data_IF_473386040059
#
_entry.id   IF_473386040059
#
_cell.length_a   1.000
_cell.length_b   1.000
_cell.length_c   1.000
_cell.angle_alpha   90.00
_cell.angle_beta   90.00
_cell.angle_gamma   90.00
#
_symmetry.space_group_name_H-M   'P 1'
#
loop_
_entity.id
_entity.type
_entity.pdbx_description
1 polymer ?
#
# COMPACT_ATOMS: atom_id res chain seq x y z
N UNK A 1 21.99 72.23 -5.58
CA UNK A 1 21.56 73.31 -4.59
C UNK A 1 20.16 72.67 -4.60
N UNK A 2 19.91 73.04 -2.96
CA UNK A 2 19.99 72.95 -2.28
C UNK A 2 20.13 71.22 -1.27
N UNK A 3 20.33 70.36 -0.36
CA UNK A 3 21.19 71.08 0.94
C UNK A 3 19.82 70.99 1.97
N UNK A 4 19.88 70.39 3.26
CA UNK A 4 19.31 70.81 4.63
C UNK A 4 19.15 68.94 5.05
N UNK A 5 19.73 68.72 6.02
CA UNK A 5 20.56 68.91 6.92
C UNK A 5 20.00 68.50 8.74
N UNK A 6 20.46 67.56 9.08
CA UNK A 6 20.40 67.53 10.99
C UNK A 6 21.44 66.19 11.64
N UNK A 7 21.42 66.49 12.44
CA UNK A 7 22.50 65.61 13.13
C UNK A 7 22.00 65.36 14.94
N UNK A 8 22.62 65.17 15.27
CA UNK A 8 22.99 64.77 16.87
C UNK A 8 21.07 64.22 17.47
N UNK A 9 21.51 63.23 18.93
CA UNK A 9 22.22 63.31 19.99
C UNK A 9 22.77 61.68 20.92
N UNK A 10 23.83 61.67 20.91
CA UNK A 10 23.77 60.85 22.07
C UNK A 10 23.43 61.44 23.44
N UNK A 11 23.28 60.11 24.51
CA UNK A 11 22.52 59.91 25.96
C UNK A 11 23.03 58.88 26.36
N UNK A 12 24.11 59.19 27.11
CA UNK A 12 24.93 58.44 28.26
C UNK A 12 24.45 59.31 29.55
N UNK A 13 23.84 58.06 30.59
CA UNK A 13 23.75 58.24 31.81
C UNK A 13 23.82 56.98 32.52
N UNK A 14 25.24 57.11 33.51
CA UNK A 14 25.44 55.99 34.14
C UNK A 14 24.68 56.23 35.73
N UNK A 15 24.80 54.53 36.23
CA UNK A 15 25.06 54.84 38.14
C UNK A 15 24.07 54.59 38.60
N UNK A 16 24.31 53.16 39.23
CA UNK A 16 23.37 53.29 40.55
C UNK A 16 23.48 51.74 40.58
N UNK A 17 24.87 50.92 41.42
CA UNK A 17 24.46 49.96 41.47
C UNK A 17 24.21 49.61 43.12
N UNK A 18 23.36 49.09 43.56
CA UNK A 18 22.59 48.84 45.48
C UNK A 18 22.39 47.22 45.18
N UNK A 19 23.83 46.83 45.94
CA UNK A 19 23.81 45.02 46.23
C UNK A 19 22.68 45.06 47.59
N UNK A 20 21.65 44.28 47.76
CA UNK A 20 20.93 43.95 48.96
C UNK A 20 21.42 42.47 48.63
N UNK A 21 22.26 42.15 49.71
CA UNK A 21 22.13 40.32 50.17
C UNK A 21 20.45 40.45 51.13
N UNK A 22 19.76 39.57 50.22
CA UNK A 22 18.86 39.25 51.31
C UNK A 22 18.94 37.18 51.04
N UNK A 23 19.03 36.88 52.27
CA UNK A 23 19.20 35.32 52.60
C UNK A 23 17.77 34.82 51.62
N UNK A 24 17.84 33.70 50.89
CA UNK A 24 17.04 32.72 50.58
C UNK A 24 16.76 31.94 51.47
N UNK A 25 15.61 31.85 51.85
CA UNK A 25 15.36 30.36 52.69
C UNK A 25 14.99 29.63 51.50
N UNK A 26 15.96 28.01 52.08
CA UNK A 26 15.24 26.98 50.83
C UNK A 26 13.77 26.62 51.09
N UNK A 27 13.47 27.17 50.74
CA UNK A 27 12.27 26.37 50.43
C UNK A 27 12.42 25.24 49.66
N UNK A 28 11.93 23.95 49.86
CA UNK A 28 11.53 22.52 49.20
C UNK A 28 10.86 22.77 48.50
N UNK A 29 11.61 22.55 46.84
CA UNK A 29 10.40 22.14 45.93
C UNK A 29 10.23 20.68 46.27
N UNK A 30 8.78 20.48 47.04
CA UNK A 30 8.38 19.07 46.64
C UNK A 30 8.64 18.76 45.06
N UNK A 31 9.10 18.25 44.61
CA UNK A 31 9.18 17.39 43.14
C UNK A 31 7.60 17.05 42.52
N UNK A 32 6.44 17.44 42.48
CA UNK A 32 5.50 16.78 42.38
C UNK A 32 5.89 15.85 40.98
N UNK A 33 6.51 14.39 41.05
CA UNK A 33 6.54 13.61 39.72
C UNK A 33 5.40 13.41 39.60
N UNK A 34 5.51 14.46 38.02
CA UNK A 34 4.16 13.79 37.28
C UNK A 34 4.04 12.42 36.78
N UNK A 35 2.85 11.58 37.20
CA UNK A 35 2.43 10.32 35.77
C UNK A 35 2.20 10.59 35.12
N UNK A 36 3.34 9.76 34.22
CA UNK A 36 3.31 9.80 32.32
C UNK A 36 2.04 9.69 32.39
N UNK A 37 1.44 10.31 31.73
CA UNK A 37 0.20 11.26 30.42
C UNK A 37 0.51 9.31 30.21
N UNK A 38 -0.78 8.47 30.02
CA UNK A 38 -1.18 7.59 29.49
C UNK A 38 -1.06 7.03 27.77
N UNK A 39 -0.71 8.90 27.22
CA UNK A 39 -0.61 9.34 26.07
C UNK A 39 -0.09 9.24 25.16
N UNK A 40 1.20 8.46 25.84
CA UNK A 40 2.50 8.25 25.25
C UNK A 40 1.93 6.14 24.86
N UNK A 41 0.95 6.08 24.06
CA UNK A 41 1.29 4.39 23.67
C UNK A 41 1.86 4.33 22.23
N UNK A 42 3.04 3.45 22.98
CA UNK A 42 3.87 2.69 21.73
C UNK A 42 3.37 3.05 20.30
N UNK A 43 3.64 3.93 19.39
CA UNK A 43 3.28 4.00 18.42
C UNK A 43 2.66 2.11 17.54
N UNK A 44 1.42 2.25 17.78
CA UNK A 44 1.11 1.02 17.38
C UNK A 44 1.83 -0.33 16.31
N UNK A 45 2.18 -1.20 16.91
CA UNK A 45 3.24 -1.94 15.79
C UNK A 45 2.59 -2.39 14.62
N UNK A 46 3.26 -1.86 13.36
CA UNK A 46 2.55 -1.90 12.16
C UNK A 46 1.83 -3.20 12.33
N UNK A 47 0.78 -2.85 11.80
CA UNK A 47 -0.38 -4.44 11.80
C UNK A 47 0.46 -5.57 10.47
N UNK A 48 0.89 -6.90 11.57
CA UNK A 48 1.35 -7.76 11.15
C UNK A 48 0.22 -8.65 10.23
N UNK A 49 -0.44 -7.84 9.46
CA UNK A 49 -1.53 -8.35 8.19
C UNK A 49 -0.65 -9.60 7.95
N UNK A 50 -1.55 -10.83 7.17
CA UNK A 50 -0.85 -11.68 6.51
C UNK A 50 -0.76 -11.37 5.22
N UNK A 51 0.30 -11.45 4.32
CA UNK A 51 0.45 -11.35 2.94
C UNK A 51 -0.33 -11.77 1.61
N UNK A 52 -0.29 -10.41 0.92
CA UNK A 52 -0.52 -10.72 -0.48
C UNK A 52 -0.30 -11.38 -1.50
N UNK A 53 -0.87 -12.29 -2.43
CA UNK A 53 0.13 -13.05 -3.29
C UNK A 53 -0.76 -12.43 -4.95
N UNK A 54 0.33 -12.09 -5.74
CA UNK A 54 0.38 -11.23 -6.71
C UNK A 54 0.39 -12.21 -8.31
N UNK A 55 1.61 -13.43 -7.45
CA UNK A 55 1.36 -14.69 -8.71
C UNK A 55 0.33 -15.27 -9.27
N UNK A 56 0.50 -15.68 -10.59
CA UNK A 56 -0.15 -16.07 -11.05
C UNK A 56 -1.08 -17.51 -10.52
N UNK A 57 -2.53 -17.58 -10.40
CA UNK A 57 -3.11 -18.74 -9.40
C UNK A 57 -4.54 -18.79 -10.49
N UNK A 58 -4.05 -20.11 -11.01
CA UNK A 58 -5.37 -20.35 -11.84
C UNK A 58 -6.69 -20.23 -11.61
N UNK A 59 -7.36 -20.87 -10.24
CA UNK A 59 -8.33 -20.75 -9.89
C UNK A 59 -8.54 -19.53 -9.20
N UNK A 60 -7.66 -18.49 -8.68
CA UNK A 60 -8.12 -17.20 -8.64
C UNK A 60 -8.09 -16.45 -9.97
N UNK A 61 -8.30 -16.83 -11.59
CA UNK A 61 -8.54 -15.91 -12.46
C UNK A 61 -7.86 -14.91 -12.67
N UNK A 62 -6.93 -14.74 -11.98
CA UNK A 62 -5.65 -13.56 -11.49
C UNK A 62 -5.80 -12.72 -10.70
N UNK A 63 -7.02 -12.77 -10.40
CA UNK A 63 -7.00 -11.97 -8.14
C UNK A 63 -6.17 -12.08 -7.79
N UNK A 64 -5.56 -11.37 -6.82
CA UNK A 64 -4.81 -11.14 -5.77
C UNK A 64 -5.45 -12.15 -4.78
N UNK A 65 -4.98 -12.86 -4.00
CA UNK A 65 -4.96 -13.82 -3.24
C UNK A 65 -4.19 -13.84 -1.91
N UNK A 66 -4.81 -14.56 -0.99
CA UNK A 66 -4.00 -14.90 0.29
C UNK A 66 -4.21 -16.49 0.40
N UNK A 67 -3.19 -17.22 0.96
CA UNK A 67 -3.29 -18.87 1.81
C UNK A 67 -2.50 -18.52 3.34
N UNK A 68 -3.04 -19.76 3.57
CA UNK A 68 -3.00 -19.85 5.25
C UNK A 68 -1.66 -21.11 4.99
N UNK A 69 -1.27 -21.17 6.08
CA UNK A 69 0.10 -22.58 6.23
C UNK A 69 -0.15 -23.14 5.66
N UNK A 70 0.92 -23.57 5.17
CA UNK A 70 1.03 -25.19 3.94
C UNK A 70 0.25 -26.34 5.06
N UNK A 71 -0.26 -27.27 4.40
CA UNK A 71 -0.65 -28.34 5.04
C UNK A 71 -2.01 -28.94 4.10
N UNK A 72 -2.63 -30.24 4.71
CA UNK A 72 -3.56 -30.80 3.61
C UNK A 72 -5.22 -29.51 3.99
N UNK A 73 -4.97 -28.92 5.23
CA UNK A 73 -5.94 -27.97 5.45
C UNK A 73 -5.70 -26.69 4.70
N UNK A 74 -5.35 -26.42 3.34
CA UNK A 74 -4.67 -25.04 2.66
C UNK A 74 -6.08 -24.23 2.67
N UNK A 75 -6.39 -23.31 3.27
CA UNK A 75 -7.13 -22.25 3.00
C UNK A 75 -6.76 -21.41 1.82
N UNK A 76 -7.49 -20.91 0.87
CA UNK A 76 -6.64 -20.16 0.01
C UNK A 76 -7.95 -18.59 -0.29
N UNK A 77 -8.07 -17.26 -0.04
CA UNK A 77 -8.39 -16.38 0.13
C UNK A 77 -8.49 -15.71 -1.70
N UNK A 78 -9.41 -15.63 -2.17
CA UNK A 78 -8.88 -14.83 -3.61
C UNK A 78 -10.00 -13.52 -3.65
N UNK A 79 -9.13 -12.23 -3.49
CA UNK A 79 -9.23 -10.68 -3.37
C UNK A 79 -10.14 -10.31 -4.72
N UNK A 80 -11.21 -10.44 -4.74
CA UNK A 80 -12.14 -10.32 -5.84
C UNK A 80 -12.07 -8.61 -5.94
N UNK A 81 -12.72 -8.23 -4.66
CA UNK A 81 -12.99 -6.33 -4.92
C UNK A 81 -11.29 -5.89 -4.50
N UNK A 82 -10.20 -6.09 -4.29
CA UNK A 82 -9.27 -5.64 -4.29
C UNK A 82 -8.60 -4.66 -5.01
N UNK A 83 -8.74 -5.16 -6.57
CA UNK A 83 -8.41 -4.44 -7.48
C UNK A 83 -9.61 -3.09 -7.72
N UNK A 84 -10.25 -2.62 -6.83
CA UNK A 84 -11.00 -1.62 -7.19
C UNK A 84 -10.35 -0.40 -6.01
N UNK A 85 -9.56 -0.49 -5.22
CA UNK A 85 -9.04 0.35 -4.19
C UNK A 85 -7.63 0.08 -4.79
N UNK A 86 -7.29 -0.58 -5.04
CA UNK A 86 -5.30 -0.47 -5.56
C UNK A 86 -5.48 1.04 -6.28
N UNK A 87 -6.00 1.97 -6.18
CA UNK A 87 -5.80 3.65 -6.06
C UNK A 87 -4.80 4.02 -4.96
N UNK A 88 -5.57 3.41 -3.67
CA UNK A 88 -5.14 4.36 -2.44
C UNK A 88 -3.94 3.51 -2.62
N UNK A 89 -3.12 4.75 -1.66
CA UNK A 89 -1.31 4.40 -1.16
C UNK A 89 -1.29 3.53 0.18
N UNK A 90 -2.48 3.42 0.90
CA UNK A 90 -2.50 2.04 1.71
C UNK A 90 -2.77 1.05 1.86
N UNK A 91 -3.21 0.32 0.10
CA UNK A 91 -2.98 -0.74 -0.32
C UNK A 91 -1.87 -1.16 -1.33
N UNK A 92 -1.91 0.17 -2.26
CA UNK A 92 -1.06 -0.40 -3.11
C UNK A 92 0.75 -0.19 -2.75
N UNK A 93 0.49 -0.01 -1.69
CA UNK A 93 2.31 -0.19 -1.13
C UNK A 93 2.22 -0.83 -0.21
N UNK A 94 1.14 -1.50 0.22
CA UNK A 94 1.50 -2.87 1.37
C UNK A 94 1.54 -4.23 0.20
N UNK A 95 2.46 -5.02 1.26
CA UNK A 95 2.58 -6.60 0.64
C UNK A 95 1.49 -7.12 1.58
N UNK A 96 0.74 -6.53 2.40
CA UNK A 96 -0.09 -7.62 3.35
C UNK A 96 -1.35 -7.13 2.80
N UNK A 97 -2.71 -7.81 3.37
CA UNK A 97 -4.00 -7.73 3.23
C UNK A 97 -4.31 -6.61 4.24
N UNK A 98 -5.16 -5.90 2.84
CA UNK A 98 -5.49 -4.76 3.46
C UNK A 98 -6.78 -4.26 2.74
N UNK A 99 -7.80 -4.21 3.83
CA UNK A 99 -9.45 -4.44 3.60
C UNK A 99 -9.99 -2.88 4.27
N UNK A 100 -10.80 -2.27 3.09
CA UNK A 100 -11.75 -1.64 3.41
C UNK A 100 -12.93 -1.70 4.63
N UNK A 101 -12.89 -0.73 5.76
CA UNK A 101 -13.87 -0.95 6.92
C UNK A 101 -15.02 -0.16 6.56
N UNK A 102 -15.80 -1.22 6.99
CA UNK A 102 -17.68 -0.63 6.56
C UNK A 102 -18.31 -1.26 5.77
N UNK A 103 -17.38 -1.69 4.47
CA UNK A 103 -17.99 -1.97 3.27
C UNK A 103 -17.81 -3.77 3.08
N UNK A 104 -18.23 -4.67 2.39
CA UNK A 104 -18.39 -6.07 2.02
C UNK A 104 -17.44 -6.44 0.72
N UNK A 105 -16.15 -7.09 2.07
CA UNK A 105 -15.19 -7.19 0.78
C UNK A 105 -15.38 -8.57 0.55
N UNK A 106 -15.44 -8.42 -1.29
CA UNK A 106 -15.96 -9.95 -1.63
C UNK A 106 -14.39 -10.66 -1.78
N UNK A 107 -14.49 -11.96 -1.06
CA UNK A 107 -13.51 -12.58 -1.04
C UNK A 107 -14.41 -14.49 -0.95
N UNK A 108 -13.28 -15.12 -2.15
CA UNK A 108 -13.66 -15.98 -2.20
C UNK A 108 -12.72 -17.51 -1.72
N UNK A 109 -13.15 -18.02 -0.48
CA UNK A 109 -12.60 -18.88 0.15
C UNK A 109 -12.69 -20.10 -0.59
N UNK A 110 -11.50 -21.12 -0.62
CA UNK A 110 -11.29 -21.96 -1.35
C UNK A 110 -10.17 -23.08 -0.08
N UNK A 111 -11.21 -24.05 -0.02
CA UNK A 111 -10.44 -25.03 0.67
C UNK A 111 -9.83 -26.44 -0.21
N UNK A 112 -9.10 -27.67 0.07
CA UNK A 112 -8.98 -28.65 -0.71
C UNK A 112 -9.30 -29.64 0.35
N UNK A 113 -9.97 -29.06 1.65
CA UNK A 113 -10.63 -30.39 2.39
C UNK A 113 -11.66 -29.62 2.69
N UNK A 114 -13.18 -30.56 2.17
CA UNK A 114 -14.14 -30.04 2.51
C UNK A 114 -14.67 -29.81 3.97
N UNK A 115 -15.10 -28.64 4.48
CA UNK A 115 -14.99 -28.41 5.78
C UNK A 115 -16.38 -28.49 6.39
N UNK A 116 -17.55 -28.76 5.51
CA UNK A 116 -19.49 -28.41 6.23
C UNK A 116 -19.79 -27.40 4.82
N UNK A 117 -21.02 -27.14 5.38
CA UNK A 117 -21.94 -26.38 4.69
C UNK A 117 -21.78 -25.22 4.92
N UNK A 118 -20.50 -24.53 5.93
CA UNK A 118 -21.02 -23.33 6.29
C UNK A 118 -19.55 -22.63 6.41
N UNK A 119 -19.09 -21.76 6.30
CA UNK A 119 -18.05 -21.32 6.64
C UNK A 119 -18.57 -19.87 7.98
N UNK A 120 -17.41 -20.10 9.54
CA UNK A 120 -17.98 -18.53 9.97
C UNK A 120 -16.52 -18.28 10.32
N UNK A 121 -16.74 -16.81 9.89
CA UNK A 121 -15.87 -15.59 10.00
C UNK A 121 -15.78 -15.17 11.64
N UNK A 122 -15.58 -15.34 12.17
CA UNK A 122 -14.99 -14.43 13.58
C UNK A 122 -14.31 -13.63 13.64
N UNK A 123 -14.21 -12.20 14.08
CA UNK A 123 -12.81 -11.30 14.36
C UNK A 123 -13.40 -10.78 15.48
N UNK A 124 -11.59 -10.75 16.07
CA UNK A 124 -10.88 -9.50 17.24
C UNK A 124 -10.39 -8.68 16.79
N UNK A 125 -10.47 -7.39 17.05
CA UNK A 125 -9.47 -6.43 17.39
C UNK A 125 -8.17 -6.34 18.00
N UNK A 126 -6.88 -6.57 17.34
CA UNK A 126 -5.83 -6.46 17.74
C UNK A 126 -5.19 -4.84 18.49
N UNK A 127 -5.65 -4.03 18.09
CA UNK A 127 -5.17 -2.83 18.33
C UNK A 127 -6.30 -1.82 18.98
N UNK A 128 -7.12 -2.65 19.10
CA UNK A 128 -8.20 -1.80 20.38
C UNK A 128 -9.40 -2.95 20.28
N UNK A 129 -10.96 -2.49 21.03
CA UNK A 129 -11.72 -2.67 21.22
C UNK A 129 -12.64 -3.19 19.73
N UNK A 130 -12.88 -4.65 19.67
CA UNK A 130 -14.01 -4.99 18.88
C UNK A 130 -13.75 -6.23 18.53
N UNK A 131 -14.83 -6.95 17.99
CA UNK A 131 -15.52 -7.69 17.58
C UNK A 131 -16.52 -8.18 16.03
N UNK A 132 -15.72 -9.00 15.53
CA UNK A 132 -17.25 -9.66 14.71
C UNK A 132 -17.59 -10.77 14.03
N UNK A 133 -18.58 -11.05 13.97
CA UNK A 133 -19.00 -12.63 13.95
C UNK A 133 -19.96 -12.37 12.61
N UNK A 134 -19.40 -13.67 11.25
CA UNK A 134 -20.40 -13.68 10.15
C UNK A 134 -20.35 -15.35 9.77
N UNK A 135 -21.36 -14.96 8.97
CA UNK A 135 -21.52 -16.80 8.49
C UNK A 135 -21.61 -17.03 7.03
N UNK A 136 -21.51 -17.73 6.19
CA UNK A 136 -21.39 -17.72 4.73
C UNK A 136 -21.71 -18.94 4.78
N UNK A 137 -22.75 -19.77 3.31
CA UNK A 137 -22.57 -20.68 2.80
C UNK A 137 -21.95 -21.19 1.81
N UNK A 138 -21.37 -22.48 1.77
CA UNK A 138 -20.90 -23.00 0.76
C UNK A 138 -21.61 -23.07 -0.50
N UNK A 139 -20.62 -22.63 -1.50
CA UNK A 139 -21.59 -22.92 -2.48
C UNK A 139 -21.61 -24.49 -3.09
N UNK A 140 -22.65 -24.45 -4.14
CA UNK A 140 -22.96 -26.20 -4.19
C UNK A 140 -22.15 -26.62 -5.05
N UNK A 141 -20.73 -25.82 -6.14
CA UNK A 141 -19.93 -26.13 -6.89
C UNK A 141 -18.78 -25.12 -7.26
N UNK A 142 -17.64 -25.43 -7.18
CA UNK A 142 -16.75 -26.39 -6.69
C UNK A 142 -17.04 -27.19 -4.93
N UNK A 143 -17.21 -28.05 -4.77
CA UNK A 143 -16.56 -28.08 -3.44
C UNK A 143 -15.75 -27.51 -2.60
N UNK A 144 -15.49 -27.45 -1.59
CA UNK A 144 -14.97 -26.24 -0.71
C UNK A 144 -14.71 -24.80 -1.01
N UNK A 145 -16.00 -24.39 -1.71
CA UNK A 145 -15.63 -23.09 -2.10
C UNK A 145 -16.92 -22.22 -0.87
N UNK A 146 -16.36 -20.85 -0.28
CA UNK A 146 -17.34 -20.19 0.36
C UNK A 146 -16.96 -18.62 0.08
N UNK A 147 -18.31 -18.87 -1.05
CA UNK A 147 -18.03 -16.75 -1.30
C UNK A 147 -18.32 -16.30 -0.20
N UNK A 148 -17.67 -15.13 -0.04
CA UNK A 148 -18.07 -14.49 1.41
C UNK A 148 -18.28 -12.64 0.45
N UNK A 149 -18.96 -12.09 1.40
CA UNK A 149 -19.00 -10.67 1.92
C UNK A 149 -18.31 -9.96 2.89
N UNK A 150 -17.13 -9.90 3.49
CA UNK A 150 -16.89 -9.59 4.96
C UNK A 150 -16.80 -8.17 5.45
N UNK A 151 -17.31 -7.85 6.11
CA UNK A 151 -17.80 -6.65 6.76
C UNK A 151 -16.82 -6.80 7.87
N UNK A 152 -15.68 -5.59 7.72
CA UNK A 152 -14.97 -5.00 8.65
C UNK A 152 -15.48 -3.73 9.22
N UNK A 153 -15.96 -4.15 11.25
CA UNK A 153 -16.70 -2.55 11.12
C UNK A 153 -16.12 -1.21 11.30
N UNK A 154 -14.60 -1.41 11.88
CA UNK A 154 -13.81 -0.28 11.57
C UNK A 154 -12.76 -0.59 11.20
N UNK A 155 -11.90 0.30 11.04
CA UNK A 155 -10.42 0.74 10.64
C UNK A 155 -9.40 0.05 11.89
N UNK A 156 -8.30 -0.37 11.53
CA UNK A 156 -7.53 -1.80 12.61
C UNK A 156 -7.33 -2.46 12.27
N UNK A 157 -6.30 -3.04 13.31
CA UNK A 157 -5.61 -4.52 13.31
C UNK A 157 -6.36 -5.87 13.41
N UNK A 158 -6.58 -6.57 12.57
CA UNK A 158 -7.69 -7.56 13.08
C UNK A 158 -7.41 -8.95 12.73
N UNK A 159 -7.81 -9.64 14.11
CA UNK A 159 -7.30 -10.87 13.70
C UNK A 159 -8.75 -11.87 13.02
N UNK A 160 -8.39 -12.49 11.95
CA UNK A 160 -9.74 -13.15 11.59
C UNK A 160 -9.41 -14.52 12.08
N UNK A 161 -10.64 -15.57 12.05
CA UNK A 161 -10.74 -16.82 12.65
C UNK A 161 -11.51 -17.40 11.62
N UNK A 162 -11.27 -18.37 10.84
CA UNK A 162 -12.37 -18.74 9.74
C UNK A 162 -12.39 -20.07 10.61
N UNK A 163 -13.43 -20.97 10.28
CA UNK A 163 -13.92 -21.98 10.84
C UNK A 163 -15.03 -22.58 10.22
N UNK A 164 -14.42 -24.08 9.95
CA UNK A 164 -15.86 -25.12 9.28
C UNK A 164 -15.83 -26.07 10.40
N UNK A 165 -16.23 -27.40 10.05
CA UNK A 165 -16.73 -28.27 11.24
C UNK A 165 -15.23 -29.00 11.02
N UNK A 166 -14.49 -29.08 9.90
CA UNK A 166 -13.33 -29.77 10.01
C UNK A 166 -12.35 -29.02 10.59
N UNK A 167 -11.88 -27.72 10.10
CA UNK A 167 -11.27 -26.82 10.11
C UNK A 167 -10.98 -25.74 10.46
N UNK A 168 -9.72 -25.10 11.26
CA UNK A 168 -9.60 -23.69 11.65
C UNK A 168 -8.60 -23.17 10.81
N UNK A 169 -8.34 -21.74 10.70
CA UNK A 169 -7.61 -20.90 10.03
C UNK A 169 -7.88 -19.76 10.98
N UNK A 170 -6.33 -18.55 11.33
CA UNK A 170 -6.32 -17.52 11.39
C UNK A 170 -5.29 -16.89 10.23
N UNK A 171 -5.82 -15.81 10.19
CA UNK A 171 -5.10 -14.66 9.43
C UNK A 171 -5.31 -13.16 10.10
N UNK A 172 -4.38 -12.53 9.91
CA UNK A 172 -4.17 -10.86 10.24
C UNK A 172 -4.47 -10.05 9.15
N UNK A 173 -5.39 -9.06 9.08
CA UNK A 173 -5.87 -8.10 7.86
C UNK A 173 -5.78 -6.60 8.66
N UNK A 174 -5.29 -5.74 7.89
CA UNK A 174 -5.16 -4.45 8.03
C UNK A 174 -6.71 -3.95 7.44
N UNK A 175 -7.67 -3.14 8.30
CA UNK A 175 -8.35 -2.63 7.81
C UNK A 175 -8.70 -1.17 7.69
N UNK A 176 -8.63 0.09 6.87
CA UNK A 176 -8.69 1.13 6.49
C UNK A 176 -9.84 1.38 6.16
N UNK A 177 -10.37 2.65 6.58
CA UNK A 177 -11.07 3.39 6.82
C UNK A 177 -11.28 3.40 5.06
N UNK A 178 -12.33 4.03 4.12
CA UNK A 178 -12.75 3.73 2.66
C UNK A 178 -12.34 5.15 2.11
N UNK A 179 -11.14 5.33 1.24
CA UNK A 179 -10.94 6.23 0.69
C UNK A 179 -12.02 7.09 -0.08
N UNK A 180 -11.91 8.20 0.13
CA UNK A 180 -12.47 9.22 -1.05
C UNK A 180 -12.52 8.56 -2.27
N UNK A 181 -14.01 8.50 -3.16
CA UNK A 181 -14.30 7.99 -4.28
C UNK A 181 -12.68 8.69 -4.89
N UNK A 182 -12.26 8.29 -6.51
CA UNK A 182 -11.11 8.25 -7.30
C UNK A 182 -9.87 9.01 -6.71
N UNK A 183 -9.08 8.28 -5.47
CA UNK A 183 -8.32 8.13 -5.26
C UNK A 183 -6.78 7.73 -6.47
N UNK A 184 -5.98 8.20 -7.12
CA UNK A 184 -5.08 8.04 -7.53
C UNK A 184 -3.54 8.25 -6.99
N UNK A 185 -3.15 7.48 -5.79
CA UNK A 185 -2.26 8.06 -5.40
C UNK A 185 -0.69 6.83 -5.76
N UNK A 186 -0.26 7.78 -6.93
CA UNK A 186 0.95 6.92 -7.88
C UNK A 186 1.80 5.88 -6.50
N UNK A 187 2.75 5.09 -7.15
CA UNK A 187 4.08 4.46 -6.44
C UNK A 187 4.70 5.83 -6.64
N UNK A 188 5.52 6.05 -5.43
CA UNK A 188 6.34 6.73 -5.23
C UNK A 188 7.49 6.41 -5.85
N UNK A 189 8.46 7.37 -7.27
CA UNK A 189 9.69 7.15 -7.50
C UNK A 189 10.93 7.45 -6.13
N UNK A 190 11.46 6.81 -6.37
CA UNK A 190 12.88 6.89 -5.27
C UNK A 190 13.47 7.97 -5.36
N UNK A 191 13.91 8.91 -5.07
CA UNK A 191 15.21 9.43 -5.24
C UNK A 191 16.17 9.92 -6.21
N UNK A 192 16.71 8.12 -6.41
CA UNK A 192 17.69 7.27 -7.71
C UNK A 192 16.47 7.31 -8.68
N UNK A 193 15.40 7.62 -8.88
CA UNK A 193 14.72 7.27 -10.10
C UNK A 193 14.34 5.80 -10.56
N UNK A 194 14.03 5.61 -9.10
CA UNK A 194 13.87 3.62 -9.22
C UNK A 194 12.53 3.56 -8.46
N UNK A 195 11.80 2.62 -9.46
CA UNK A 195 10.34 2.23 -8.16
C UNK A 195 10.91 0.79 -8.08
N UNK A 196 10.72 0.14 -6.94
CA UNK A 196 9.89 -1.00 -6.56
C UNK A 196 8.57 -1.64 -6.37
N UNK A 197 8.70 -2.92 -6.89
CA UNK A 197 7.26 -3.17 -7.41
C UNK A 197 6.67 -4.03 -6.12
N UNK A 198 5.46 -3.66 -5.63
CA UNK A 198 4.60 -4.71 -4.91
C UNK A 198 4.30 -6.08 -5.14
N UNK A 199 4.87 -6.80 -4.73
CA UNK A 199 5.09 -6.94 -3.22
C UNK A 199 6.78 -6.97 -3.41
N UNK A 200 7.76 -6.35 -2.87
CA UNK A 200 9.31 -6.14 -3.19
C UNK A 200 9.90 -7.93 -3.32
N UNK A 201 9.35 -8.61 -2.40
CA UNK A 201 9.75 -10.24 -2.63
C UNK A 201 9.62 -10.27 -4.31
N UNK A 202 8.99 -9.76 -4.83
CA UNK A 202 9.09 -10.27 -6.38
C UNK A 202 10.33 -9.53 -7.05
N UNK A 203 10.98 -8.88 -6.62
CA UNK A 203 12.66 -8.58 -6.93
C UNK A 203 12.33 -7.68 -7.92
N UNK A 204 10.98 -7.26 -8.67
CA UNK A 204 10.73 -6.58 -9.65
C UNK A 204 11.22 -4.72 -9.31
N UNK A 205 11.97 -4.32 -10.14
CA UNK A 205 11.88 -2.93 -10.09
C UNK A 205 12.11 -2.43 -11.49
N UNK A 206 12.42 -0.88 -11.19
CA UNK A 206 12.15 0.03 -12.68
C UNK A 206 12.81 1.42 -12.39
N UNK A 207 13.71 1.38 -13.41
CA UNK A 207 14.22 2.86 -13.30
C UNK A 207 12.90 3.81 -14.28
N UNK A 208 12.54 5.28 -13.54
CA UNK A 208 11.31 5.90 -13.90
C UNK A 208 11.96 7.28 -13.93
N UNK A 209 11.68 7.34 -15.21
CA UNK A 209 11.95 8.87 -15.69
C UNK A 209 11.16 10.14 -15.24
N UNK A 210 10.41 9.86 -15.12
CA UNK A 210 8.83 10.93 -14.92
C UNK A 210 8.09 10.67 -13.82
N UNK A 211 7.84 11.87 -12.54
CA UNK A 211 7.18 11.87 -11.68
C UNK A 211 6.19 13.23 -11.63
N UNK A 212 5.20 12.90 -11.03
CA UNK A 212 4.16 13.83 -10.85
C UNK A 212 4.67 15.00 -9.39
N UNK A 213 4.47 16.12 -9.42
CA UNK A 213 4.20 16.92 -8.65
C UNK A 213 5.00 16.37 -6.99
N UNK A 214 4.15 15.13 -6.69
CA UNK A 214 4.40 14.93 -5.23
C UNK A 214 5.47 13.72 -5.08
N UNK A 215 5.61 13.47 -6.66
CA UNK A 215 7.29 12.63 -6.90
C UNK A 215 6.79 11.44 -7.07
N UNK A 216 5.33 10.52 -7.45
CA UNK A 216 4.39 9.54 -7.76
C UNK A 216 4.79 9.13 -9.19
N UNK A 217 4.66 8.10 -9.59
CA UNK A 217 4.97 7.53 -10.81
C UNK A 217 4.09 8.62 -11.81
N UNK A 218 4.74 8.53 -12.67
CA UNK A 218 4.29 9.56 -14.21
C UNK A 218 4.31 8.96 -15.52
N UNK A 219 3.23 8.27 -16.30
CA UNK A 219 3.64 8.17 -17.72
C UNK A 219 2.58 9.09 -18.51
N UNK A 220 2.72 8.86 -19.58
CA UNK A 220 1.98 9.48 -20.73
C UNK A 220 1.35 8.85 -21.69
N UNK A 221 0.05 9.20 -22.10
CA UNK A 221 -0.91 8.60 -22.94
C UNK A 221 0.03 8.18 -24.36
N UNK A 222 -0.30 7.19 -24.74
CA UNK A 222 0.44 6.62 -26.33
C UNK A 222 1.94 6.60 -25.93
N UNK A 223 2.49 6.85 -25.03
CA UNK A 223 3.37 6.31 -24.69
C UNK A 223 4.90 7.16 -24.79
N UNK A 224 4.12 9.12 -25.54
CA UNK A 224 4.95 10.01 -26.01
C UNK A 224 4.38 11.35 -24.87
N UNK A 225 6.06 11.85 -24.62
CA UNK A 225 6.29 12.94 -23.91
C UNK A 225 6.09 14.07 -24.80
N UNK A 226 5.43 15.41 -23.79
CA UNK A 226 5.08 16.52 -25.30
C UNK A 226 5.77 17.27 -25.53
N UNK A 227 7.08 16.98 -25.30
CA UNK A 227 8.27 17.24 -26.37
C UNK A 227 8.34 16.14 -27.54
N UNK A 228 7.49 15.58 -27.70
CA UNK A 228 7.60 14.48 -28.36
C UNK A 228 8.46 13.29 -28.00
N UNK A 229 9.49 13.20 -27.21
CA UNK A 229 10.23 11.86 -26.78
C UNK A 229 9.84 10.51 -25.82
N UNK A 230 9.95 9.39 -26.10
CA UNK A 230 9.29 8.41 -25.34
C UNK A 230 9.31 7.95 -23.65
N UNK A 231 8.38 7.71 -23.70
CA UNK A 231 8.06 7.63 -21.21
C UNK A 231 8.60 6.09 -22.06
N UNK A 232 9.95 6.01 -22.04
CA UNK A 232 10.75 4.66 -21.42
C UNK A 232 10.58 4.58 -20.05
N UNK A 233 10.55 2.94 -19.53
CA UNK A 233 10.70 2.60 -18.73
C UNK A 233 11.91 1.35 -18.85
N UNK A 234 12.50 1.61 -18.03
CA UNK A 234 13.39 0.18 -17.71
C UNK A 234 13.48 -0.60 -16.59
N UNK A 235 12.64 -1.73 -16.88
CA UNK A 235 12.54 -3.02 -16.14
C UNK A 235 13.68 -3.85 -15.36
N UNK A 236 13.94 -4.01 -14.52
CA UNK A 236 15.17 -4.95 -13.76
C UNK A 236 14.14 -5.84 -12.90
N UNK A 237 14.55 -7.23 -12.74
CA UNK A 237 14.25 -8.31 -12.03
C UNK A 237 15.95 -9.03 -11.86
N UNK A 238 15.58 -9.78 -10.60
CA UNK A 238 16.87 -10.77 -9.31
C UNK A 238 16.48 -11.84 -10.43
N UNK A 239 15.70 -12.49 -11.01
CA UNK A 239 15.78 -13.50 -11.75
C UNK A 239 15.69 -12.87 -13.37
N UNK A 240 16.51 -13.51 -14.44
CA UNK A 240 16.20 -13.08 -15.58
C UNK A 240 15.30 -13.60 -16.24
N UNK A 241 15.08 -13.76 -17.12
CA UNK A 241 14.07 -14.87 -17.95
C UNK A 241 13.43 -13.67 -19.41
N UNK A 242 13.69 -14.59 -20.36
CA UNK A 242 13.69 -13.92 -21.93
C UNK A 242 11.97 -12.67 -22.04
N UNK A 243 10.90 -13.12 -21.37
CA UNK A 243 10.03 -11.87 -21.60
C UNK A 243 9.24 -11.77 -20.31
N UNK A 244 9.31 -10.18 -20.28
CA UNK A 244 8.50 -9.29 -19.24
C UNK A 244 7.00 -9.11 -19.88
N UNK A 245 6.15 -9.56 -19.23
CA UNK A 245 4.24 -9.03 -19.49
C UNK A 245 4.16 -7.62 -18.42
N UNK A 246 3.58 -7.04 -18.92
CA UNK A 246 3.16 -5.58 -18.37
C UNK A 246 1.87 -5.54 -18.94
N UNK A 247 0.98 -5.99 -17.70
CA UNK A 247 -0.50 -5.53 -17.90
C UNK A 247 -0.62 -4.03 -17.36
N UNK A 248 -1.76 -3.31 -17.99
CA UNK A 248 -2.67 -2.10 -17.55
C UNK A 248 -4.10 -2.19 -17.35
N UNK A 249 -4.37 -1.32 -16.05
CA UNK A 249 -6.22 -1.96 -16.17
C UNK A 249 -6.13 -0.25 -15.62
N UNK A 250 -7.07 0.32 -16.07
CA UNK A 250 -7.00 1.81 -15.78
C UNK A 250 -7.89 1.76 -14.19
N UNK A 251 -8.41 2.50 -13.00
CA UNK A 251 -8.31 2.47 -11.79
C UNK A 251 -9.56 3.19 -12.01
N UNK A 252 -11.08 2.46 -11.73
CA UNK A 252 -12.09 3.57 -11.57
C UNK A 252 -12.70 3.06 -12.96
N UNK A 253 -12.31 2.21 -14.05
CA UNK A 253 -12.19 2.22 -16.04
C UNK A 253 -12.52 1.31 -16.36
N UNK A 254 -12.71 1.11 -17.23
CA UNK A 254 -13.25 -0.45 -18.13
C UNK A 254 -11.50 -0.84 -18.91
N UNK A 255 -10.97 0.24 -19.08
CA UNK A 255 -9.60 -0.12 -20.28
C UNK A 255 -8.91 -1.01 -19.94
N UNK A 256 -8.01 -1.52 -20.34
CA UNK A 256 -6.68 -2.64 -20.28
C UNK A 256 -6.13 -2.57 -21.05
N UNK A 257 -4.68 -2.64 -20.69
CA UNK A 257 -4.14 -2.67 -22.07
C UNK A 257 -2.82 -4.15 -21.92
N UNK A 258 -2.07 -4.39 -22.54
CA UNK A 258 -1.34 -5.76 -22.64
C UNK A 258 0.03 -4.96 -23.73
N UNK A 259 1.03 -5.48 -22.99
CA UNK A 259 2.60 -5.64 -23.88
C UNK A 259 3.67 -6.22 -23.12
N UNK A 260 4.27 -6.23 -24.08
CA UNK A 260 5.53 -7.94 -23.43
C UNK A 260 6.89 -7.31 -24.52
N UNK A 261 7.90 -7.08 -23.27
CA UNK A 261 9.47 -6.51 -23.87
C UNK A 261 9.80 -8.29 -23.54
N UNK A 262 11.11 -8.07 -24.51
CA UNK A 262 12.27 -8.70 -25.06
C UNK A 262 13.59 -8.36 -23.87
N UNK A 263 13.94 -9.28 -23.12
CA UNK A 263 15.28 -9.52 -21.86
C UNK A 263 15.92 -8.55 -23.08
N UNK A 264 17.06 -7.99 -22.54
CA UNK A 264 18.21 -7.37 -23.02
C UNK A 264 19.00 -8.08 -23.26
N UNK A 265 20.06 -7.82 -24.10
CA UNK A 265 20.74 -9.27 -24.53
C UNK A 265 22.04 -9.27 -23.47
N UNK A 266 22.35 -7.83 -22.74
CA UNK A 266 23.49 -7.94 -22.03
C UNK A 266 23.09 -6.47 -21.29
N UNK A 267 23.11 -6.19 -20.20
CA UNK A 267 23.27 -7.09 -19.01
C UNK A 267 21.72 -7.60 -18.93
N UNK A 268 21.53 -9.05 -18.42
CA UNK A 268 20.50 -9.94 -18.13
C UNK A 268 19.67 -9.55 -17.06
N UNK A 269 18.64 -9.54 -16.78
CA UNK A 269 17.46 -9.03 -16.09
C UNK A 269 16.69 -7.68 -16.18
N UNK A 270 17.28 -7.02 -17.95
CA UNK A 270 16.42 -5.68 -17.78
C UNK A 270 15.75 -6.13 -19.08
N UNK A 271 14.74 -4.97 -19.23
CA UNK A 271 13.91 -5.18 -20.11
C UNK A 271 13.40 -3.48 -20.81
N UNK A 272 14.59 -2.77 -21.56
CA UNK A 272 13.96 -1.50 -22.06
C UNK A 272 12.37 -1.72 -22.54
N UNK A 273 11.99 -0.67 -22.32
CA UNK A 273 10.41 -0.69 -23.07
C UNK A 273 9.98 0.88 -23.18
N UNK A 274 8.80 0.93 -23.67
CA UNK A 274 8.07 2.15 -23.68
C UNK A 274 6.44 1.39 -23.59
N UNK A 275 5.79 2.43 -22.53
CA UNK A 275 4.97 2.08 -22.09
C UNK A 275 4.03 2.52 -23.00
N UNK A 276 3.03 1.89 -23.73
CA UNK A 276 2.28 2.66 -24.66
C UNK A 276 0.73 2.68 -24.03
N UNK A 277 0.51 3.81 -23.07
CA UNK A 277 -1.00 3.57 -22.47
C UNK A 277 -2.21 4.48 -22.92
N UNK A 278 -3.33 3.45 -23.27
CA UNK A 278 -4.33 4.04 -24.36
C UNK A 278 -4.97 5.80 -23.77
N UNK A 279 -5.21 5.71 -22.77
CA UNK A 279 -5.57 6.83 -22.14
C UNK A 279 -5.07 7.74 -20.90
N UNK A 280 -5.27 8.91 -20.75
CA UNK A 280 -4.69 9.61 -19.57
C UNK A 280 -5.90 9.03 -18.52
N UNK A 281 -5.43 9.24 -16.92
CA UNK A 281 -6.15 8.40 -16.26
C UNK A 281 -5.56 8.13 -14.97
N UNK A 282 -5.45 7.15 -14.19
CA UNK A 282 -5.11 6.28 -12.79
C UNK A 282 -4.95 4.60 -13.34
N UNK A 283 -3.92 4.48 -13.83
CA UNK A 283 -3.46 3.00 -13.91
C UNK A 283 -2.54 2.34 -13.38
N UNK A 284 -3.15 1.34 -12.76
CA UNK A 284 -2.35 -0.18 -12.27
C UNK A 284 -1.65 -0.89 -13.33
N UNK A 285 -0.41 -0.80 -13.29
CA UNK A 285 0.66 -1.80 -14.13
C UNK A 285 0.69 -2.80 -13.52
N UNK A 286 0.81 -4.18 -14.34
CA UNK A 286 1.24 -5.54 -13.63
C UNK A 286 2.40 -5.82 -14.20
N UNK A 287 3.31 -5.95 -13.56
CA UNK A 287 4.14 -6.54 -14.52
C UNK A 287 4.63 -8.26 -14.33
N UNK A 288 5.10 -8.91 -14.72
CA UNK A 288 5.44 -10.10 -14.93
C UNK A 288 6.34 -11.02 -15.74
N UNK A 289 7.37 -11.38 -14.91
CA UNK A 289 8.74 -12.26 -15.42
C UNK A 289 8.25 -13.45 -15.88
N UNK A 290 9.08 -13.85 -15.85
CA UNK A 290 9.17 -15.86 -16.00
C UNK A 290 8.91 -16.26 -14.93
N UNK A 291 8.70 -16.96 -14.62
CA UNK A 291 8.00 -17.78 -13.44
C UNK A 291 6.63 -17.95 -12.72
N UNK A 292 6.97 -17.44 -11.28
CA UNK A 292 5.72 -16.74 -10.47
C UNK A 292 5.96 -15.48 -10.23
N UNK A 293 7.07 -14.39 -10.30
CA UNK A 293 7.42 -13.06 -10.35
C UNK A 293 6.90 -12.36 -10.94
N UNK A 294 5.89 -11.41 -9.95
CA UNK A 294 4.89 -10.61 -10.43
C UNK A 294 4.89 -9.47 -9.12
N UNK A 295 4.15 -7.90 -10.00
CA UNK A 295 4.53 -7.01 -8.76
C UNK A 295 3.38 -6.10 -9.14
N UNK A 296 3.34 -4.93 -8.66
CA UNK A 296 2.67 -3.69 -9.56
C UNK A 296 3.29 -2.52 -9.16
N UNK A 297 3.01 -1.26 -9.78
CA UNK A 297 2.87 0.09 -9.68
C UNK A 297 1.78 0.77 -10.06
N UNK A 298 1.40 1.56 -9.37
CA UNK A 298 0.30 2.65 -9.66
C UNK A 298 0.84 3.77 -10.44
N UNK A 299 0.75 4.19 -11.35
CA UNK A 299 0.86 5.28 -12.07
C UNK A 299 -0.24 6.26 -12.42
N UNK A 300 0.33 7.65 -12.48
CA UNK A 300 -0.30 8.52 -12.82
C UNK A 300 -0.30 8.55 -14.68
N UNK A 301 -1.26 8.88 -15.53
CA UNK A 301 -1.43 8.91 -16.97
C UNK A 301 -1.86 10.32 -17.51
N UNK A 302 -0.79 10.88 -18.08
CA UNK A 302 -1.48 12.19 -18.46
C UNK A 302 -1.62 12.26 -19.77
N UNK A 303 -1.97 13.62 -20.61
CA UNK A 303 -1.88 13.64 -22.11
C UNK A 303 -0.32 13.86 -22.66
N UNK A 304 0.28 13.16 -23.16
CA UNK A 304 1.46 13.85 -23.95
C UNK A 304 1.83 14.75 -24.84
#
# INVERSE_FOLDING_TARGET
MPRFGLLIASGVLAAGAVSVSAGTLTAAKATTRSAPSADERAAPSACQASLVRYEWNKRAGGARWLSTRAGRSRLEGYLYAYHEYLGDARVNRSERVVLRAGKPEKIAWFSTTWGGSRLTVTGKRLDGPGTLSQRFRAAVSPSGFYPSGIRIPTAGCWQLTLRTEDWLHRLVVEAVDPASADTCDPTPVQASGSIRLVPTRSGISAAWGWRTEDGGALLYAGGRTPDGGNTKVLWRATQPGGLLAVRGTQLGGTETFRQTFNEAGSPSGYWPSIIVVPTPGCWLLTARGIGETAGIVVARVVAG
#
